data_IF_910643405914
#
_entry.id   IF_910643405914
#
_cell.length_a   1.000
_cell.length_b   1.000
_cell.length_c   1.000
_cell.angle_alpha   90.00
_cell.angle_beta   90.00
_cell.angle_gamma   90.00
#
_symmetry.space_group_name_H-M   'P 1'
#
loop_
_entity.id
_entity.type
_entity.pdbx_description
1 polymer ?
#
# COMPACT_ATOMS: atom_id res chain seq x y z
N UNK A 1 -27.42 30.16 -18.81
CA UNK A 1 -27.04 31.39 -18.68
C UNK A 1 -26.45 31.99 -19.23
N UNK A 2 -26.48 33.33 -19.97
CA UNK A 2 -25.61 33.95 -21.40
C UNK A 2 -24.22 34.44 -21.01
N UNK A 3 -23.38 34.20 -19.50
CA UNK A 3 -22.47 34.62 -19.11
C UNK A 3 -21.20 33.25 -19.18
N UNK A 4 -21.48 32.23 -18.74
CA UNK A 4 -21.18 30.99 -18.77
C UNK A 4 -19.21 31.12 -18.88
N UNK A 5 -19.31 31.54 -19.89
CA UNK A 5 -18.01 31.53 -20.84
C UNK A 5 -17.10 32.46 -19.90
N UNK A 6 -17.41 33.90 -19.60
CA UNK A 6 -16.71 34.76 -18.79
C UNK A 6 -16.04 34.26 -17.84
N UNK A 7 -16.90 33.69 -16.86
CA UNK A 7 -16.90 33.26 -15.17
C UNK A 7 -16.12 32.23 -15.52
N UNK A 8 -15.81 31.46 -16.52
CA UNK A 8 -15.13 30.32 -16.58
C UNK A 8 -13.62 30.79 -16.96
N UNK A 9 -13.39 31.74 -17.83
CA UNK A 9 -12.07 32.02 -18.31
C UNK A 9 -11.27 33.16 -17.36
N UNK A 10 -12.26 34.12 -16.63
CA UNK A 10 -12.24 34.77 -15.71
C UNK A 10 -11.41 33.92 -14.49
N UNK A 11 -11.86 33.09 -13.95
CA UNK A 11 -11.47 31.89 -12.89
C UNK A 11 -10.01 31.54 -13.27
N UNK A 12 -10.24 30.81 -14.83
CA UNK A 12 -8.70 30.68 -14.97
C UNK A 12 -7.36 31.61 -14.95
N UNK A 13 -7.82 32.71 -14.93
CA UNK A 13 -6.63 34.11 -15.12
C UNK A 13 -6.78 34.31 -13.88
N UNK A 14 -7.46 34.25 -12.70
CA UNK A 14 -7.03 34.83 -11.46
C UNK A 14 -6.37 33.91 -10.25
N UNK A 15 -7.17 32.18 -10.60
CA UNK A 15 -7.01 31.74 -9.52
C UNK A 15 -6.66 30.11 -10.36
N UNK A 16 -6.17 30.09 -11.67
CA UNK A 16 -6.04 28.69 -12.69
C UNK A 16 -5.34 27.45 -12.07
N UNK A 17 -4.27 28.40 -10.87
CA UNK A 17 -3.20 27.11 -10.25
C UNK A 17 -3.80 26.40 -9.54
N UNK A 18 -4.82 27.02 -8.60
CA UNK A 18 -5.70 26.42 -7.24
C UNK A 18 -6.41 25.99 -7.88
N UNK A 19 -6.94 26.18 -9.08
CA UNK A 19 -8.43 25.26 -10.09
C UNK A 19 -7.75 24.50 -10.16
N UNK A 20 -6.39 23.80 -10.63
CA UNK A 20 -6.14 22.74 -11.32
C UNK A 20 -5.82 21.59 -9.94
N UNK A 21 -5.30 22.67 -9.53
CA UNK A 21 -5.17 21.43 -8.13
C UNK A 21 -6.51 20.69 -7.36
N UNK A 22 -7.45 21.92 -7.30
CA UNK A 22 -8.68 21.39 -6.78
C UNK A 22 -9.24 20.20 -7.57
N UNK A 23 -9.11 20.47 -9.14
CA UNK A 23 -9.84 19.71 -10.13
C UNK A 23 -9.52 18.00 -9.99
N UNK A 24 -7.65 18.39 -9.29
CA UNK A 24 -7.18 17.14 -9.08
C UNK A 24 -7.43 16.01 -8.09
N UNK A 25 -7.76 16.68 -7.03
CA UNK A 25 -8.28 16.69 -5.63
C UNK A 25 -9.89 15.96 -5.95
N UNK A 26 -10.68 16.48 -6.59
CA UNK A 26 -12.06 16.26 -7.11
C UNK A 26 -11.78 14.60 -8.13
N UNK A 27 -10.89 14.76 -8.71
CA UNK A 27 -10.78 13.85 -9.51
C UNK A 27 -10.02 12.46 -8.86
N UNK A 28 -9.95 12.99 -7.75
CA UNK A 28 -9.21 11.28 -6.49
C UNK A 28 -10.64 11.41 -5.90
N UNK A 29 -11.28 11.97 -5.34
CA UNK A 29 -12.65 11.99 -5.14
C UNK A 29 -13.28 11.37 -5.27
N UNK A 30 -14.26 11.83 -6.93
CA UNK A 30 -14.91 11.06 -7.74
C UNK A 30 -14.61 9.41 -7.55
N UNK A 31 -13.06 9.10 -7.61
CA UNK A 31 -12.57 7.52 -7.74
C UNK A 31 -12.72 6.73 -6.35
N UNK A 32 -12.51 7.68 -5.60
CA UNK A 32 -12.41 7.16 -3.99
C UNK A 32 -14.06 6.81 -3.91
N UNK A 33 -14.97 7.41 -3.83
CA UNK A 33 -16.78 7.75 -3.73
C UNK A 33 -16.94 6.21 -5.09
N UNK A 34 -16.55 6.26 -5.93
CA UNK A 34 -16.54 5.08 -7.05
C UNK A 34 -16.42 3.60 -6.14
N UNK A 35 -15.40 3.50 -5.78
CA UNK A 35 -14.89 2.39 -5.19
C UNK A 35 -15.58 2.00 -4.00
N UNK A 36 -16.28 3.13 -2.92
CA UNK A 36 -16.83 2.66 -1.95
C UNK A 36 -18.15 2.66 -2.30
N UNK A 37 -18.76 3.32 -3.68
CA UNK A 37 -19.87 2.35 -4.26
C UNK A 37 -19.89 0.86 -4.37
N UNK A 38 -19.14 0.52 -4.65
CA UNK A 38 -18.13 -1.34 -5.31
C UNK A 38 -17.76 -1.09 -6.82
N UNK A 39 -17.45 -0.08 -7.44
CA UNK A 39 -17.11 -0.25 -8.62
C UNK A 39 -15.03 -0.55 -8.47
N UNK A 40 -14.99 -1.81 -8.65
CA UNK A 40 -13.68 -1.24 -9.20
C UNK A 40 -13.29 -1.01 -9.90
N UNK A 41 -11.82 -0.71 -10.09
CA UNK A 41 -11.14 0.53 -11.24
C UNK A 41 -10.86 -0.95 -12.42
N UNK A 42 -10.07 -0.34 -13.92
CA UNK A 42 -10.58 -0.97 -14.74
C UNK A 42 -8.88 -1.86 -14.23
N UNK A 43 -8.60 -3.15 -14.09
CA UNK A 43 -7.24 -3.51 -14.37
C UNK A 43 -7.62 -3.96 -12.56
N UNK A 44 -8.28 -3.53 -11.92
CA UNK A 44 -8.27 -4.46 -10.48
C UNK A 44 -8.43 -5.76 -10.08
N UNK A 45 -7.59 -5.80 -9.06
CA UNK A 45 -7.48 -7.42 -8.70
C UNK A 45 -8.91 -7.86 -8.41
N UNK A 46 -9.63 -9.49 -8.77
CA UNK A 46 -10.60 -9.58 -7.88
C UNK A 46 -9.94 -10.31 -6.35
N UNK A 47 -11.21 -10.12 -5.52
CA UNK A 47 -10.58 -10.74 -3.92
C UNK A 47 -9.87 -11.87 -3.51
N UNK A 48 -10.04 -12.76 -4.68
CA UNK A 48 -9.42 -13.76 -4.66
C UNK A 48 -7.99 -14.33 -4.57
N UNK A 49 -7.35 -12.81 -5.82
CA UNK A 49 -5.88 -12.59 -5.75
C UNK A 49 -5.42 -11.74 -5.36
N UNK A 50 -6.52 -11.19 -4.34
CA UNK A 50 -5.74 -10.23 -2.90
C UNK A 50 -5.86 -11.01 -2.08
N UNK A 51 -6.04 -11.96 -1.42
CA UNK A 51 -6.57 -13.12 -0.40
C UNK A 51 -5.50 -14.13 -1.07
N UNK A 52 -4.99 -14.45 -2.59
CA UNK A 52 -3.75 -15.18 -2.64
C UNK A 52 -2.21 -14.78 -2.49
N UNK A 53 -2.39 -13.31 -2.75
CA UNK A 53 -1.44 -12.77 -2.39
C UNK A 53 -1.03 -12.75 -0.31
N UNK A 54 -2.20 -12.83 -0.02
CA UNK A 54 -2.25 -12.32 1.70
C UNK A 54 -1.80 -13.53 2.20
N UNK A 55 -2.08 -14.77 1.19
CA UNK A 55 -2.23 -16.35 2.23
C UNK A 55 -0.51 -16.71 1.41
N UNK A 56 0.54 -15.87 0.72
CA UNK A 56 1.73 -16.23 1.33
C UNK A 56 2.82 -15.73 2.27
N UNK A 57 3.02 -17.17 2.91
CA UNK A 57 4.01 -17.13 4.41
C UNK A 57 4.67 -15.87 4.67
N UNK A 58 4.86 -14.49 5.50
CA UNK A 58 5.63 -13.90 5.19
C UNK A 58 7.31 -14.68 5.38
N UNK A 59 7.34 -15.41 6.17
CA UNK A 59 8.83 -16.17 6.71
C UNK A 59 9.93 -16.44 5.43
N UNK A 60 8.54 -16.77 4.33
CA UNK A 60 9.43 -17.07 3.24
C UNK A 60 10.38 -16.32 2.34
N UNK A 61 9.26 -14.99 2.67
CA UNK A 61 10.09 -13.53 2.20
C UNK A 61 11.57 -13.51 2.51
N UNK A 62 11.90 -13.97 3.74
CA UNK A 62 13.03 -13.62 4.36
C UNK A 62 14.26 -14.40 4.19
N UNK A 63 15.38 -13.79 3.94
CA UNK A 63 16.94 -14.53 3.66
C UNK A 63 17.62 -15.30 4.41
N UNK A 64 17.35 -14.23 5.95
CA UNK A 64 18.05 -14.19 7.13
C UNK A 64 17.47 -14.80 7.84
N UNK A 65 18.41 -15.54 9.24
CA UNK A 65 18.13 -16.83 10.22
C UNK A 65 16.79 -16.20 10.86
N UNK A 66 16.04 -17.13 11.31
CA UNK A 66 15.61 -16.76 12.27
C UNK A 66 15.16 -17.62 13.36
N UNK A 67 15.18 -17.27 14.36
CA UNK A 67 14.81 -17.82 15.61
C UNK A 67 13.16 -17.93 16.21
N UNK A 68 12.85 -18.77 16.72
CA UNK A 68 11.67 -19.59 17.13
C UNK A 68 11.63 -18.72 18.62
N UNK A 69 10.65 -18.15 18.89
CA UNK A 69 10.20 -17.55 20.27
C UNK A 69 8.99 -17.69 20.88
N UNK A 70 8.98 -18.71 21.38
CA UNK A 70 7.14 -19.56 21.80
C UNK A 70 6.22 -19.36 20.15
N UNK A 71 5.33 -18.99 20.15
CA UNK A 71 4.27 -19.13 18.90
C UNK A 71 5.03 -17.92 17.64
N UNK A 72 6.19 -16.82 17.74
CA UNK A 72 6.46 -16.10 16.86
C UNK A 72 8.19 -16.25 16.23
N UNK A 73 8.13 -15.91 15.47
CA UNK A 73 9.68 -15.83 14.88
C UNK A 73 10.19 -14.41 15.20
N UNK A 74 11.47 -14.68 15.20
CA UNK A 74 12.75 -13.09 15.85
C UNK A 74 13.88 -13.29 15.11
N UNK A 75 14.31 -12.40 14.21
CA UNK A 75 15.65 -12.10 13.40
C UNK A 75 16.12 -10.32 13.58
N UNK A 76 17.05 -10.10 12.42
CA UNK A 76 17.07 -8.57 12.31
C UNK A 76 16.03 -7.95 11.58
N UNK A 77 16.12 -7.12 11.40
CA UNK A 77 14.94 -6.48 10.52
C UNK A 77 15.55 -6.32 8.88
N UNK A 78 14.98 -6.85 7.81
CA UNK A 78 14.76 -6.79 6.53
C UNK A 78 14.72 -5.11 5.90
N UNK A 79 14.18 -4.37 7.07
CA UNK A 79 13.63 -2.75 6.05
C UNK A 79 14.83 -2.01 7.56
N UNK A 80 15.65 -2.13 7.75
CA UNK A 80 16.56 -1.51 8.11
C UNK A 80 17.80 -2.27 9.16
N UNK A 81 18.41 -1.07 8.73
CA UNK A 81 20.41 -2.07 9.63
C UNK A 81 20.62 -1.96 10.73
N UNK A 82 19.87 -3.19 11.45
CA UNK A 82 20.43 -3.17 12.56
C UNK A 82 21.22 -4.52 13.31
N UNK A 83 21.94 -4.29 14.54
CA UNK A 83 22.83 -5.50 15.53
C UNK A 83 22.21 -6.47 16.08
N UNK A 84 20.79 -5.78 16.69
CA UNK A 84 20.40 -6.99 17.48
C UNK A 84 18.88 -6.91 16.74
N UNK A 85 18.35 -8.60 17.12
CA UNK A 85 16.83 -9.01 16.53
C UNK A 85 15.75 -7.79 17.04
N UNK A 86 15.28 -6.93 16.43
CA UNK A 86 14.12 -6.42 16.71
C UNK A 86 12.49 -6.63 15.62
N UNK A 87 13.17 -7.50 14.76
CA UNK A 87 11.87 -8.15 14.00
C UNK A 87 11.32 -9.43 13.93
N UNK A 88 9.79 -9.35 14.59
CA UNK A 88 9.20 -10.10 14.31
C UNK A 88 8.02 -10.29 13.57
N UNK A 89 7.43 -12.13 13.67
CA UNK A 89 6.95 -12.48 12.52
C UNK A 89 5.79 -13.55 13.42
N UNK A 90 4.59 -13.14 13.16
CA UNK A 90 3.72 -13.92 13.68
C UNK A 90 2.77 -15.00 12.47
N UNK A 91 3.14 -15.93 12.67
CA UNK A 91 2.68 -16.83 11.56
C UNK A 91 1.22 -16.96 11.92
N UNK A 92 0.76 -17.11 12.88
CA UNK A 92 -1.10 -17.13 13.02
C UNK A 92 -1.84 -16.30 12.31
N UNK A 93 -1.08 -15.38 11.91
CA UNK A 93 -2.04 -14.05 11.77
C UNK A 93 -1.26 -13.31 10.50
N UNK A 94 -0.30 -14.49 9.66
CA UNK A 94 0.59 -13.94 8.61
C UNK A 94 1.08 -12.23 8.72
N UNK A 95 1.59 -11.54 9.91
CA UNK A 95 1.80 -10.40 10.39
C UNK A 95 3.06 -10.10 10.46
N UNK A 96 4.10 -9.22 10.39
CA UNK A 96 5.42 -8.53 10.96
C UNK A 96 5.10 -7.21 11.78
N UNK A 97 6.55 -7.10 12.87
CA UNK A 97 6.56 -5.90 13.22
C UNK A 97 8.29 -6.39 13.37
N UNK A 98 8.57 -4.49 12.99
CA UNK A 98 9.82 -4.31 13.76
C UNK A 98 9.62 -3.20 14.65
N UNK A 99 10.43 -3.62 16.08
CA UNK A 99 10.38 -2.72 17.05
C UNK A 99 11.74 -1.47 17.03
N UNK A 100 12.29 -1.84 16.38
CA UNK A 100 13.24 -1.15 16.17
C UNK A 100 13.05 0.07 14.76
N UNK A 101 12.35 0.04 13.68
CA UNK A 101 12.28 1.21 12.96
C UNK A 101 10.61 1.10 12.60
N UNK A 102 10.05 1.24 14.04
CA UNK A 102 8.38 1.07 14.10
C UNK A 102 7.57 0.70 12.41
N UNK A 103 7.76 -0.41 12.02
CA UNK A 103 7.25 -0.85 10.74
C UNK A 103 6.72 -1.86 10.68
N UNK A 104 5.96 -2.91 9.97
CA UNK A 104 5.28 -3.20 9.77
C UNK A 104 3.77 -3.79 9.18
N UNK A 105 3.35 -4.74 9.39
CA UNK A 105 1.62 -5.07 8.80
C UNK A 105 1.68 -6.60 8.13
N UNK A 106 0.57 -6.78 7.34
CA UNK A 106 0.85 -7.51 6.72
C UNK A 106 1.70 -8.36 5.42
N UNK A 107 1.78 -9.20 4.62
CA UNK A 107 2.79 -9.34 3.63
C UNK A 107 2.83 -8.60 2.45
N UNK A 108 1.42 -7.93 1.79
CA UNK A 108 1.50 -7.07 0.84
C UNK A 108 2.52 -5.77 1.69
N UNK A 109 2.25 -5.46 2.73
CA UNK A 109 2.64 -4.01 3.61
C UNK A 109 4.58 -3.92 3.59
N UNK A 110 4.59 -5.40 4.03
CA UNK A 110 5.70 -6.15 4.22
C UNK A 110 6.83 -5.84 2.79
N UNK A 111 6.17 -6.61 1.74
CA UNK A 111 6.62 -6.43 0.21
C UNK A 111 6.46 -4.66 -0.34
N UNK A 112 5.36 -3.89 0.31
CA UNK A 112 5.84 -2.64 0.10
C UNK A 112 6.45 -1.86 0.09
N UNK A 113 7.01 -1.81 1.55
CA UNK A 113 8.08 -1.14 2.77
C UNK A 113 9.35 -2.03 1.78
N UNK A 114 9.48 -2.96 1.98
CA UNK A 114 10.90 -4.57 1.22
C UNK A 114 11.01 -3.61 -0.16
N UNK A 115 10.88 -3.37 -1.17
CA UNK A 115 11.11 -2.96 -2.15
C UNK A 115 10.17 -1.59 -2.65
N UNK A 116 9.67 -0.68 -1.92
CA UNK A 116 9.31 0.79 -2.38
C UNK A 116 8.02 0.30 -2.90
N UNK A 117 7.38 -0.63 -3.14
CA UNK A 117 6.18 -0.47 -4.08
C UNK A 117 4.69 -0.25 -3.85
N UNK A 118 4.23 0.35 -4.91
CA UNK A 118 2.94 0.62 -4.34
C UNK A 118 2.09 -0.64 -4.32
N UNK A 119 0.57 -0.81 -3.55
CA UNK A 119 -0.09 -1.89 -3.48
C UNK A 119 -0.33 -2.87 -4.61
N UNK A 120 -0.21 -2.20 -6.27
CA UNK A 120 -0.65 -3.29 -7.23
C UNK A 120 0.68 -4.58 -7.69
N UNK A 121 1.90 -3.16 -7.38
CA UNK A 121 3.20 -4.25 -7.34
C UNK A 121 3.52 -5.11 -6.69
N UNK A 122 2.95 -4.52 -5.44
CA UNK A 122 2.96 -5.91 -4.21
C UNK A 122 2.57 -6.92 -4.27
N UNK A 123 1.00 -6.93 -5.07
CA UNK A 123 0.22 -7.77 -5.03
C UNK A 123 0.66 -8.52 -6.30
N UNK A 124 1.43 -7.92 -7.63
CA UNK A 124 1.90 -8.61 -8.63
C UNK A 124 3.06 -9.39 -8.46
N UNK A 125 4.03 -8.86 -7.58
CA UNK A 125 4.89 -9.53 -6.95
C UNK A 125 4.80 -11.03 -6.21
N UNK A 126 3.60 -10.83 -5.42
CA UNK A 126 3.35 -12.04 -4.74
C UNK A 126 2.73 -13.04 -5.46
N UNK A 127 1.80 -12.68 -6.45
CA UNK A 127 1.29 -13.68 -7.21
C UNK A 127 1.82 -14.29 -8.71
N UNK A 128 3.34 -13.71 -8.83
CA UNK A 128 4.06 -14.23 -9.89
C UNK A 128 3.59 -13.57 -11.46
N UNK A 129 2.43 -12.32 -11.36
CA UNK A 129 1.80 -12.04 -12.28
C UNK A 129 2.77 -10.45 -12.62
#
# INVERSE_FOLDING_TARGET
PQNQWFWREWLKVTDGEELLKAEGHIERLKRLLAVGKGRKPKGWFSEEQIQQALAVPIENLINQPLRKSGKTLVGLCPLHNERHPSFFIYPETNSCWCYGCNQGGDVINFIKLLHGYEFKEAVQYLTGK
#
